data_IF_591100482807
#
_entry.id   IF_591100482807
#
_cell.length_a   1.000
_cell.length_b   1.000
_cell.length_c   1.000
_cell.angle_alpha   90.00
_cell.angle_beta   90.00
_cell.angle_gamma   90.00
#
_symmetry.space_group_name_H-M   'P 1'
#
loop_
_entity.id
_entity.type
_entity.pdbx_description
1 polymer ?
#
# COMPACT_ATOMS: atom_id res chain seq x y z
N UNK A 1 -17.30 37.63 -10.39
CA UNK A 1 -18.52 36.58 -9.92
C UNK A 1 -17.74 35.11 -9.19
N UNK A 2 -17.31 35.30 -8.33
CA UNK A 2 -16.42 33.86 -7.77
C UNK A 2 -17.26 32.55 -6.93
N UNK A 3 -17.34 31.69 -7.92
CA UNK A 3 -18.32 30.59 -7.46
C UNK A 3 -17.69 29.80 -6.76
N UNK A 4 -17.67 29.93 -5.15
CA UNK A 4 -17.22 28.99 -4.38
C UNK A 4 -17.88 27.70 -4.41
N UNK A 5 -17.24 26.85 -4.29
CA UNK A 5 -17.72 25.18 -4.76
C UNK A 5 -17.29 24.69 -3.50
N UNK A 6 -18.35 25.12 -2.50
CA UNK A 6 -17.96 24.17 -1.19
C UNK A 6 -18.30 22.53 -1.38
N UNK A 7 -17.04 21.91 -1.80
CA UNK A 7 -17.25 20.31 -1.40
C UNK A 7 -17.20 20.14 0.24
N UNK A 8 -18.29 19.68 0.10
CA UNK A 8 -18.12 18.80 1.61
C UNK A 8 -17.57 17.30 1.18
N UNK A 9 -16.36 17.37 1.92
CA UNK A 9 -15.86 15.95 1.76
C UNK A 9 -16.97 15.27 3.20
N UNK A 10 -17.66 14.57 2.92
CA UNK A 10 -18.22 13.57 3.74
C UNK A 10 -17.00 12.31 4.42
N UNK A 11 -16.50 12.45 5.16
CA UNK A 11 -15.74 11.22 5.33
C UNK A 11 -17.03 10.19 5.95
N UNK A 12 -17.25 9.70 4.83
CA UNK A 12 -17.32 8.38 4.61
C UNK A 12 -16.64 7.20 5.27
N UNK A 13 -16.86 6.30 6.09
CA UNK A 13 -16.06 4.87 6.51
C UNK A 13 -15.58 4.42 5.15
N UNK A 14 -14.19 4.44 4.33
CA UNK A 14 -14.11 4.02 3.88
C UNK A 14 -14.12 2.62 3.43
N UNK A 15 -14.67 2.04 2.48
CA UNK A 15 -14.94 0.95 2.51
C UNK A 15 -14.17 0.15 1.20
N UNK A 16 -12.17 0.24 1.82
CA UNK A 16 -11.07 -0.31 0.97
C UNK A 16 -12.14 -1.90 0.20
N UNK A 17 -12.19 -2.74 1.10
CA UNK A 17 -11.87 -4.02 0.62
C UNK A 17 -12.72 -5.03 1.86
N UNK A 18 -13.86 -5.63 1.09
CA UNK A 18 -14.21 -6.99 1.84
C UNK A 18 -13.04 -7.50 2.81
N UNK A 19 -12.27 -7.97 1.98
CA UNK A 19 -11.17 -9.08 2.20
C UNK A 19 -10.36 -8.21 3.34
N UNK A 20 -10.52 -6.85 3.73
CA UNK A 20 -9.50 -6.36 4.57
C UNK A 20 -10.29 -7.17 6.16
N UNK A 21 -10.94 -8.12 6.32
CA UNK A 21 -11.77 -8.85 7.25
C UNK A 21 -10.46 -9.33 7.99
N UNK A 22 -9.84 -10.11 7.00
CA UNK A 22 -8.69 -10.58 7.49
C UNK A 22 -7.20 -10.01 8.09
N UNK A 23 -6.46 -10.60 8.72
CA UNK A 23 -5.18 -10.61 9.34
C UNK A 23 -5.60 -9.26 9.61
N UNK A 24 -4.21 -8.43 9.73
CA UNK A 24 -4.11 -7.10 10.23
C UNK A 24 -5.16 -5.85 9.58
N UNK A 25 -5.99 -6.35 8.42
CA UNK A 25 -6.59 -5.76 7.07
C UNK A 25 -5.44 -6.30 6.10
N UNK A 26 -5.86 -5.29 4.60
CA UNK A 26 -5.56 -5.41 3.49
C UNK A 26 -3.88 -4.78 3.16
N UNK A 27 -2.76 -5.45 3.21
CA UNK A 27 -1.57 -4.79 3.70
C UNK A 27 -1.13 -4.46 2.24
N UNK A 28 -0.87 -2.98 1.94
CA UNK A 28 -0.62 -2.58 0.90
C UNK A 28 1.45 -2.45 0.77
N UNK A 29 0.85 -2.85 -1.07
CA UNK A 29 2.44 -2.80 -1.39
C UNK A 29 3.87 -1.79 -1.30
N UNK A 30 4.66 -2.63 -1.17
CA UNK A 30 6.14 -1.12 -0.74
C UNK A 30 6.03 -0.30 -1.25
N UNK A 31 5.78 -0.60 -3.23
CA UNK A 31 6.29 0.01 -3.94
C UNK A 31 5.27 1.25 -3.60
N UNK A 32 5.74 2.56 -3.39
CA UNK A 32 5.20 4.17 -3.24
C UNK A 32 4.91 4.63 -4.01
N UNK A 33 6.20 5.07 -4.63
CA UNK A 33 6.37 5.91 -5.61
C UNK A 33 5.76 5.91 -7.20
N UNK A 34 5.13 6.81 -7.66
CA UNK A 34 3.64 6.66 -8.66
C UNK A 34 4.33 6.29 -9.62
N UNK A 35 5.69 6.83 -10.23
CA UNK A 35 6.17 6.76 -11.46
C UNK A 35 6.64 4.98 -11.29
N UNK A 36 7.04 4.05 -10.48
CA UNK A 36 6.79 2.87 -10.66
C UNK A 36 5.45 2.32 -10.25
N UNK A 37 4.76 2.91 -9.89
CA UNK A 37 3.25 2.20 -10.11
C UNK A 37 2.89 2.43 -11.64
N UNK A 38 2.79 2.86 -12.07
CA UNK A 38 2.98 3.02 -13.41
C UNK A 38 3.10 2.01 -14.28
N UNK A 39 4.14 1.91 -13.71
CA UNK A 39 5.57 0.52 -14.26
C UNK A 39 4.73 -0.95 -14.03
N UNK A 40 3.37 -1.10 -13.80
CA UNK A 40 3.06 -2.51 -13.08
C UNK A 40 3.41 -2.31 -11.39
N UNK A 41 4.27 -1.18 -10.24
CA UNK A 41 5.13 -1.52 -9.45
C UNK A 41 6.39 -2.58 -9.51
N UNK A 42 7.01 -2.48 -10.97
CA UNK A 42 8.31 -2.81 -10.72
C UNK A 42 9.39 -2.10 -10.31
N UNK A 43 10.05 -2.69 -9.31
CA UNK A 43 10.47 -1.71 -8.10
C UNK A 43 11.86 -2.35 -7.71
N UNK A 44 12.37 -3.19 -7.63
CA UNK A 44 13.34 -3.88 -6.85
C UNK A 44 14.47 -3.93 -7.42
N UNK A 45 14.90 -3.27 -8.47
CA UNK A 45 16.21 -3.46 -9.41
C UNK A 45 15.88 -2.34 -10.12
N UNK A 46 14.98 -0.71 -9.93
CA UNK A 46 15.10 0.20 -10.38
C UNK A 46 15.67 1.11 -9.68
N UNK A 47 15.71 2.32 -10.16
CA UNK A 47 17.04 3.49 -9.47
C UNK A 47 17.21 4.83 -10.43
N UNK A 48 17.69 5.94 -9.74
CA UNK A 48 17.71 7.30 -10.58
C UNK A 48 16.61 7.90 -11.03
N UNK A 49 16.56 8.40 -12.08
CA UNK A 49 15.09 8.99 -12.11
C UNK A 49 14.51 10.31 -11.51
N UNK A 50 15.34 10.85 -10.50
CA UNK A 50 14.68 11.52 -9.31
C UNK A 50 13.64 10.94 -8.35
N UNK A 51 13.80 9.75 -8.20
CA UNK A 51 12.67 8.86 -7.64
C UNK A 51 13.27 8.42 -6.01
N UNK A 52 12.35 8.45 -5.67
CA UNK A 52 12.85 7.69 -3.93
C UNK A 52 11.98 6.32 -4.38
N UNK A 53 13.06 5.14 -4.39
CA UNK A 53 12.37 3.93 -3.97
C UNK A 53 12.34 2.96 -2.46
N UNK A 54 11.38 3.21 -1.85
CA UNK A 54 11.50 2.93 -0.52
C UNK A 54 11.40 1.05 -0.54
N UNK A 55 10.58 0.63 -2.19
CA UNK A 55 10.93 -0.68 -1.68
C UNK A 55 12.33 -1.58 -2.31
N UNK A 56 13.10 -1.03 -2.41
CA UNK A 56 14.83 -1.81 -2.37
C UNK A 56 15.39 -0.38 -1.82
N UNK A 57 15.98 -0.24 -0.29
CA UNK A 57 16.68 0.87 0.04
C UNK A 57 17.97 0.53 -0.30
N UNK A 58 18.62 -0.27 -1.04
CA UNK A 58 19.72 -0.20 -1.85
C UNK A 58 20.09 1.22 -3.18
N UNK A 59 18.60 1.26 -3.27
CA UNK A 59 18.73 2.48 -4.76
C UNK A 59 18.79 3.33 -4.30
N UNK A 60 18.87 3.81 -2.94
CA UNK A 60 18.88 5.39 -2.45
C UNK A 60 20.49 6.02 -2.73
N UNK A 61 21.54 4.84 -2.68
CA UNK A 61 22.99 4.97 -3.04
C UNK A 61 23.10 5.13 -4.24
N UNK A 62 22.59 5.33 -5.43
CA UNK A 62 21.93 5.66 -6.83
C UNK A 62 21.85 7.66 -7.15
N UNK A 63 21.13 7.95 -5.87
CA UNK A 63 20.75 9.16 -5.68
C UNK A 63 22.15 10.48 -6.05
N UNK A 64 21.73 11.28 -6.97
CA UNK A 64 23.08 12.05 -6.45
C UNK A 64 23.13 13.25 -5.43
N UNK A 65 24.82 13.24 -5.03
CA UNK A 65 25.40 13.03 -3.55
C UNK A 65 24.76 14.88 -3.46
N UNK A 66 24.42 15.68 -4.40
CA UNK A 66 23.77 17.09 -4.28
C UNK A 66 22.00 17.48 -3.98
N UNK A 67 21.65 16.02 -4.57
CA UNK A 67 20.10 16.35 -4.68
C UNK A 67 19.20 15.99 -3.35
N UNK A 68 18.21 16.75 -3.39
CA UNK A 68 17.27 16.39 -2.39
C UNK A 68 16.01 16.34 -2.87
N UNK A 69 15.90 15.56 -2.59
CA UNK A 69 14.49 14.57 -3.38
C UNK A 69 13.38 14.56 -2.31
N UNK A 70 12.32 15.34 -2.61
CA UNK A 70 10.63 15.26 -2.05
C UNK A 70 9.71 14.72 -2.93
N UNK A 71 8.85 13.20 -2.15
CA UNK A 71 7.83 13.37 -2.59
C UNK A 71 6.42 12.87 -1.61
N UNK A 72 5.54 13.08 -2.96
CA UNK A 72 4.10 13.06 -2.01
C UNK A 72 3.36 12.60 -2.94
N UNK A 73 2.38 11.81 -2.89
CA UNK A 73 1.50 10.49 -3.52
C UNK A 73 0.05 10.66 -2.65
N UNK A 74 -0.95 10.79 -3.56
CA UNK A 74 -2.86 10.63 -3.59
C UNK A 74 -2.96 9.52 -3.80
N UNK A 75 -4.00 8.56 -3.79
CA UNK A 75 -4.90 7.94 -4.85
C UNK A 75 -6.10 8.16 -4.74
N UNK A 76 -7.27 8.25 -6.01
CA UNK A 76 -8.41 8.18 -5.78
C UNK A 76 -8.77 6.52 -6.51
N UNK A 77 -9.84 6.21 -5.93
CA UNK A 77 -9.75 4.46 -6.36
C UNK A 77 -11.67 4.32 -6.53
N UNK A 78 -11.88 3.84 -7.92
CA UNK A 78 -13.49 3.63 -7.84
C UNK A 78 -13.55 1.73 -7.93
N UNK A 79 -14.50 1.33 -6.85
CA UNK A 79 -14.55 -0.32 -7.07
C UNK A 79 -15.66 -0.54 -7.55
N UNK A 80 -16.28 -1.14 -8.21
CA UNK A 80 -17.23 -2.02 -7.70
C UNK A 80 -17.25 -3.48 -7.57
N UNK A 81 -17.91 -3.86 -6.29
CA UNK A 81 -17.86 -5.08 -6.09
C UNK A 81 -19.13 -6.01 -6.40
N UNK A 82 -18.89 -7.45 -6.36
CA UNK A 82 -20.08 -7.78 -6.97
C UNK A 82 -19.87 -9.31 -6.90
N UNK A 83 -20.82 -9.80 -6.20
CA UNK A 83 -21.12 -11.42 -5.87
C UNK A 83 -22.04 -11.97 -7.21
N UNK A 84 -22.38 -13.14 -7.31
CA UNK A 84 -23.09 -13.89 -7.82
C UNK A 84 -24.56 -12.98 -8.26
N UNK A 85 -24.89 -12.23 -7.39
CA UNK A 85 -26.40 -11.40 -7.11
C UNK A 85 -26.54 -10.64 -7.20
N UNK A 86 -25.23 -9.63 -6.91
CA UNK A 86 -25.33 -8.34 -5.98
C UNK A 86 -24.33 -7.65 -6.57
N UNK A 87 -24.27 -6.17 -7.19
CA UNK A 87 -23.28 -5.64 -7.30
C UNK A 87 -23.41 -4.41 -6.34
N UNK A 88 -22.29 -3.82 -5.89
CA UNK A 88 -22.26 -2.33 -5.08
C UNK A 88 -21.40 -1.33 -5.99
N UNK A 89 -21.23 -0.03 -5.50
CA UNK A 89 -20.33 0.65 -5.98
C UNK A 89 -19.44 1.37 -4.72
N UNK A 90 -17.94 1.72 -4.43
CA UNK A 90 -17.71 2.36 -3.45
C UNK A 90 -16.73 3.62 -4.67
N UNK A 91 -16.25 4.40 -3.74
CA UNK A 91 -15.36 5.39 -4.01
C UNK A 91 -14.63 5.99 -2.87
N UNK A 92 -13.03 6.52 -3.26
CA UNK A 92 -12.00 6.04 -1.90
C UNK A 92 -11.24 6.73 -2.64
N UNK A 93 -10.79 7.84 -1.69
CA UNK A 93 -9.62 8.89 -2.50
C UNK A 93 -8.60 8.99 -0.70
N UNK A 94 -7.57 8.51 -0.75
CA UNK A 94 -6.74 8.84 0.40
C UNK A 94 -5.19 8.90 0.11
N UNK A 95 -4.28 9.47 1.42
CA UNK A 95 -3.43 10.21 1.07
C UNK A 95 -2.46 8.54 0.85
N UNK A 96 -1.27 8.37 0.20
CA UNK A 96 -0.58 7.33 -0.28
C UNK A 96 0.74 7.39 0.17
N UNK A 97 1.43 8.55 0.42
CA UNK A 97 3.08 8.48 0.80
C UNK A 97 3.86 9.81 1.06
N UNK A 98 4.28 9.98 1.57
CA UNK A 98 5.45 11.65 1.80
C UNK A 98 6.90 10.88 2.11
N UNK A 99 8.14 11.63 1.23
CA UNK A 99 9.15 10.74 1.86
C UNK A 99 9.95 11.84 1.08
N UNK A 100 11.32 11.95 1.83
CA UNK A 100 12.55 13.06 1.39
C UNK A 100 13.76 11.83 1.40
N UNK A 101 14.31 12.18 0.37
CA UNK A 101 15.78 11.25 0.65
C UNK A 101 16.68 12.70 -0.39
N UNK A 102 18.32 12.40 0.51
CA UNK A 102 19.22 13.44 0.91
C UNK A 102 20.91 12.90 0.64
N UNK A 103 21.85 13.18 0.19
CA UNK A 103 22.82 12.98 0.43
C UNK A 103 23.43 12.92 1.58
N UNK A 104 24.15 12.23 2.08
CA UNK A 104 24.91 12.79 3.72
C UNK A 104 26.52 12.79 3.20
N UNK A 105 26.75 11.92 2.55
CA UNK A 105 28.32 12.03 1.61
C UNK A 105 27.99 11.32 0.27
N UNK A 106 29.09 11.17 -0.60
CA UNK A 106 28.99 10.74 -1.78
C UNK A 106 28.84 8.75 -1.62
N UNK A 107 28.81 8.27 -1.02
CA UNK A 107 28.90 6.74 -0.72
C UNK A 107 27.37 6.95 0.19
N UNK A 108 27.11 7.63 0.82
CA UNK A 108 25.81 7.43 1.99
C UNK A 108 24.59 8.61 1.84
N UNK A 109 23.71 7.59 1.46
CA UNK A 109 22.42 8.89 1.20
C UNK A 109 20.97 7.97 2.52
N UNK A 110 20.20 8.96 2.83
CA UNK A 110 19.21 8.94 4.27
C UNK A 110 17.92 9.32 3.36
N UNK A 111 16.82 8.48 3.50
CA UNK A 111 15.42 8.63 3.16
C UNK A 111 14.64 8.64 4.54
N UNK A 112 13.73 9.29 4.58
CA UNK A 112 12.42 9.66 6.02
C UNK A 112 11.46 9.85 5.27
N UNK A 113 9.84 9.38 5.89
CA UNK A 113 8.74 9.27 4.82
C UNK A 113 8.14 8.80 5.96
N UNK A 114 6.55 9.04 5.82
CA UNK A 114 5.60 8.05 6.03
C UNK A 114 4.39 7.64 5.14
N UNK A 115 4.27 6.65 5.36
CA UNK A 115 2.75 5.62 4.51
C UNK A 115 2.26 4.61 5.13
N UNK A 116 1.20 4.44 4.54
CA UNK A 116 -0.07 3.37 4.98
C UNK A 116 0.81 2.37 5.06
N UNK A 117 0.65 1.38 6.24
CA UNK A 117 1.02 -0.41 6.03
C UNK A 117 0.20 -1.13 5.77
N UNK A 118 -1.12 -1.17 6.30
CA UNK A 118 -2.11 -1.73 6.06
C UNK A 118 -3.75 -0.77 6.47
N UNK A 119 -4.80 -1.26 5.59
CA UNK A 119 -5.86 -0.30 5.75
C UNK A 119 -7.01 -1.34 5.81
N UNK A 120 -7.91 -1.12 6.91
CA UNK A 120 -9.30 -2.17 7.35
C UNK A 120 -10.23 -0.82 7.24
N UNK A 121 -11.25 -2.00 6.08
CA UNK A 121 -12.34 -0.91 6.03
C UNK A 121 -13.63 -1.66 4.73
N UNK A 122 -14.30 -1.66 5.78
CA UNK A 122 -15.62 -3.05 5.26
C UNK A 122 -16.81 -2.92 6.30
N UNK A 123 -17.86 -2.86 5.36
CA UNK A 123 -19.25 -3.27 6.13
C UNK A 123 -20.24 -4.47 5.28
N UNK A 124 -20.50 -5.45 6.06
CA UNK A 124 -21.23 -6.48 5.61
C UNK A 124 -22.52 -6.83 6.31
N UNK A 125 -23.68 -7.04 5.92
CA UNK A 125 -24.52 -7.81 6.58
C UNK A 125 -24.75 -8.90 6.21
N UNK A 126 -25.01 -9.74 7.20
CA UNK A 126 -25.54 -11.06 6.70
C UNK A 126 -26.52 -11.44 7.59
N UNK A 127 -27.64 -11.93 6.02
CA UNK A 127 -29.10 -12.50 7.03
C UNK A 127 -29.09 -13.76 7.39
N UNK A 128 -29.13 -14.79 8.93
CA UNK A 128 -29.67 -15.75 9.22
C UNK A 128 -28.52 -16.47 9.21
N UNK A 129 -27.54 -16.20 9.99
CA UNK A 129 -26.55 -16.75 10.70
C UNK A 129 -26.63 -17.79 11.23
N UNK A 130 -26.99 -19.28 11.38
CA UNK A 130 -27.28 -20.14 12.17
C UNK A 130 -28.59 -20.69 12.14
N UNK A 131 -29.25 -21.13 13.46
CA UNK A 131 -30.63 -21.68 13.09
C UNK A 131 -31.48 -20.65 13.28
N UNK A 132 -31.17 -19.70 13.77
CA UNK A 132 -32.29 -18.19 14.14
C UNK A 132 -32.51 -17.81 13.50
N UNK A 133 -34.21 -18.39 12.16
CA UNK A 133 -34.96 -17.41 11.28
C UNK A 133 -35.03 -16.05 12.21
N UNK A 134 -35.01 -14.91 11.45
CA UNK A 134 -35.09 -13.59 12.29
C UNK A 134 -33.67 -13.14 12.41
N UNK A 135 -32.46 -13.50 12.68
CA UNK A 135 -31.50 -12.81 13.05
C UNK A 135 -30.46 -12.59 11.81
N UNK A 136 -29.89 -11.04 11.98
CA UNK A 136 -29.07 -10.43 11.08
C UNK A 136 -27.85 -10.20 11.73
N UNK A 137 -26.44 -10.39 11.38
CA UNK A 137 -25.25 -9.99 11.67
C UNK A 137 -24.55 -8.95 10.38
N UNK A 138 -24.42 -8.11 11.60
CA UNK A 138 -23.43 -6.89 10.79
C UNK A 138 -21.51 -7.06 11.19
N UNK A 139 -20.69 -6.74 10.44
CA UNK A 139 -19.67 -7.14 10.80
C UNK A 139 -18.79 -5.85 10.13
N UNK A 140 -18.10 -4.95 10.40
CA UNK A 140 -17.69 -3.38 10.21
C UNK A 140 -16.08 -3.53 11.17
N UNK A 141 -15.57 -3.20 10.15
CA UNK A 141 -13.86 -2.88 10.33
C UNK A 141 -13.39 -1.79 9.91
N UNK A 142 -12.98 -1.25 10.51
CA UNK A 142 -12.14 0.49 10.32
C UNK A 142 -10.79 0.91 11.01
N UNK A 143 -9.96 1.52 10.08
CA UNK A 143 -8.74 1.79 10.91
C UNK A 143 -7.71 1.27 10.05
N UNK A 144 -6.44 1.51 10.56
CA UNK A 144 -4.77 0.84 9.65
C UNK A 144 -3.89 0.96 10.50
N UNK A 145 -3.24 0.64 9.89
CA UNK A 145 -1.57 0.43 10.21
C UNK A 145 -0.75 1.91 9.46
N UNK A 146 0.12 2.67 9.69
CA UNK A 146 0.99 3.18 9.23
C UNK A 146 2.35 2.65 9.65
N UNK A 147 3.38 3.36 8.53
CA UNK A 147 4.67 3.47 9.41
C UNK A 147 5.30 4.41 8.85
N UNK A 148 6.07 5.09 9.58
CA UNK A 148 7.49 6.06 9.50
C UNK A 148 8.86 5.25 9.38
N UNK A 149 9.43 5.82 7.98
CA UNK A 149 10.46 4.82 7.92
C UNK A 149 11.82 5.80 7.95
N UNK A 150 12.96 4.99 8.52
CA UNK A 150 13.97 5.66 8.06
C UNK A 150 14.79 4.77 7.51
N UNK A 151 15.29 5.25 5.86
CA UNK A 151 15.77 4.56 5.14
C UNK A 151 17.75 4.73 5.24
N UNK A 152 18.34 4.25 4.25
CA UNK A 152 19.45 4.32 4.53
C UNK A 152 20.19 3.59 3.36
N UNK A 153 20.94 4.15 2.40
CA UNK A 153 21.66 3.68 1.01
C UNK A 153 23.37 3.80 0.86
N UNK A 154 24.21 2.16 0.91
CA UNK A 154 25.23 2.68 0.83
C UNK A 154 25.77 2.36 -0.29
N UNK A 155 26.73 2.88 -0.96
CA UNK A 155 27.55 2.55 -2.48
C UNK A 155 29.17 2.23 -1.90
N UNK A 156 29.17 0.42 -1.98
CA UNK A 156 30.19 -0.02 -2.41
C UNK A 156 30.44 -0.65 -3.42
N UNK A 157 32.10 0.31 -3.76
CA UNK A 157 32.66 0.36 -5.23
C UNK A 157 31.85 1.10 -6.14
N UNK A 158 31.88 0.38 -7.09
CA UNK A 158 31.67 0.83 -8.12
C UNK A 158 30.09 0.68 -8.70
N UNK A 159 29.85 -1.21 -8.41
CA UNK A 159 28.94 -1.91 -8.81
C UNK A 159 28.07 -2.02 -7.39
N UNK A 160 28.13 -2.46 -6.76
CA UNK A 160 27.26 -2.70 -5.37
C UNK A 160 26.63 -1.58 -4.63
N UNK A 161 25.25 -1.56 -4.05
CA UNK A 161 25.29 -0.90 -3.32
C UNK A 161 24.05 -2.00 -1.95
N UNK A 162 23.99 -1.49 -0.91
CA UNK A 162 23.24 -2.04 -0.39
C UNK A 162 22.95 -0.69 0.72
N UNK A 163 21.42 -1.65 1.29
CA UNK A 163 20.93 -0.47 1.86
C UNK A 163 19.83 -1.42 3.10
N UNK A 164 18.91 -0.15 3.94
CA UNK A 164 18.42 -0.91 4.98
C UNK A 164 16.95 0.03 5.33
N UNK A 165 15.96 -0.58 5.23
CA UNK A 165 15.05 0.65 5.64
C UNK A 165 14.43 0.02 7.53
N UNK A 166 14.53 0.99 8.53
CA UNK A 166 14.23 0.77 9.49
C UNK A 166 12.55 1.38 9.49
N UNK A 167 11.62 1.05 9.99
CA UNK A 167 9.99 1.33 10.11
C UNK A 167 9.93 1.19 11.35
N UNK A 168 8.90 2.47 11.89
CA UNK A 168 8.07 2.53 13.09
C UNK A 168 6.84 2.18 12.85
N UNK A 169 6.21 0.97 13.04
CA UNK A 169 4.82 0.75 12.80
C UNK A 169 3.86 0.78 13.76
N UNK A 170 2.66 1.72 13.46
CA UNK A 170 1.52 2.49 14.85
C UNK A 170 0.41 2.93 14.08
N UNK A 171 -0.59 2.55 14.88
CA UNK A 171 -1.96 2.72 14.17
C UNK A 171 -2.80 1.59 15.12
N UNK A 172 -4.33 1.99 14.63
CA UNK A 172 -5.30 0.94 15.17
C UNK A 172 -6.15 0.26 14.72
N UNK A 173 -6.79 -1.10 14.52
CA UNK A 173 -7.92 -1.34 13.99
C UNK A 173 -9.07 -1.92 14.93
N UNK A 174 -10.06 -1.18 14.19
CA UNK A 174 -11.31 -1.78 15.13
C UNK A 174 -12.00 -3.02 13.94
N UNK A 175 -12.68 -3.84 14.83
CA UNK A 175 -13.69 -4.97 14.17
C UNK A 175 -14.91 -4.90 15.26
N UNK A 176 -15.81 -4.72 14.42
CA UNK A 176 -16.75 -4.45 14.88
C UNK A 176 -18.38 -5.72 14.78
N UNK A 177 -18.78 -6.83 15.10
CA UNK A 177 -19.76 -7.64 15.38
C UNK A 177 -21.09 -7.46 15.81
N UNK A 178 -21.99 -6.92 14.74
CA UNK A 178 -23.03 -6.94 15.55
C UNK A 178 -24.09 -7.63 15.47
N UNK A 179 -24.89 -8.91 16.24
CA UNK A 179 -26.31 -9.81 16.23
C UNK A 179 -27.11 -8.71 16.67
N UNK A 180 -28.23 -8.79 15.43
CA UNK A 180 -29.53 -8.09 15.38
C UNK A 180 -30.64 -9.30 16.01
N UNK A 181 -31.62 -8.92 16.48
CA UNK A 181 -32.82 -9.53 16.15
C UNK A 181 -34.20 -8.96 16.23
N UNK A 182 -34.32 -8.48 14.93
CA UNK A 182 -35.20 -7.36 14.93
C UNK A 182 -36.56 -7.68 14.86
N UNK A 183 -36.83 -8.97 14.93
CA UNK A 183 -38.20 -9.75 14.99
C UNK A 183 -38.60 -9.93 16.42
N UNK A 184 -37.27 -9.69 17.38
CA UNK A 184 -37.82 -10.24 18.78
C UNK A 184 -37.39 -9.02 19.60
N UNK A 185 -38.91 -9.11 20.21
CA UNK A 185 -39.44 -7.91 21.20
C UNK A 185 -38.62 -8.16 22.77
N UNK A 186 -37.99 -9.04 23.09
CA UNK A 186 -37.44 -9.92 24.50
C UNK A 186 -35.52 -10.18 24.17
N UNK A 187 -35.01 -10.00 23.18
CA UNK A 187 -33.79 -10.62 23.07
C UNK A 187 -32.84 -9.07 22.58
N UNK A 188 -32.03 -8.78 23.25
CA UNK A 188 -31.45 -7.57 23.22
C UNK A 188 -30.43 -7.84 21.92
N UNK A 189 -29.98 -7.24 21.33
CA UNK A 189 -28.71 -6.93 20.28
C UNK A 189 -27.27 -7.09 20.94
N UNK A 190 -26.41 -7.89 20.39
CA UNK A 190 -25.10 -8.08 21.05
C UNK A 190 -24.50 -7.68 20.33
N UNK A 191 -23.28 -6.39 20.76
CA UNK A 191 -22.11 -6.33 19.62
C UNK A 191 -20.79 -6.57 20.58
N UNK A 192 -20.05 -6.89 19.75
CA UNK A 192 -18.63 -7.11 20.03
C UNK A 192 -17.38 -6.33 19.27
N UNK A 193 -16.67 -5.95 19.95
CA UNK A 193 -15.87 -4.86 19.59
C UNK A 193 -14.25 -5.28 19.83
N UNK A 194 -13.50 -5.09 18.85
CA UNK A 194 -12.32 -5.79 18.93
C UNK A 194 -11.21 -4.59 18.92
N UNK A 195 -10.85 -3.95 19.69
CA UNK A 195 -9.92 -3.02 19.30
C UNK A 195 -8.34 -3.38 19.67
N UNK A 196 -7.60 -3.31 18.06
CA UNK A 196 -5.97 -3.68 18.47
C UNK A 196 -5.28 -2.48 17.89
N UNK A 197 -4.94 -2.46 18.67
CA UNK A 197 -3.84 -0.74 18.95
C UNK A 197 -1.99 -1.63 18.70
N UNK A 198 -1.38 -1.47 17.73
CA UNK A 198 -0.11 -1.80 17.34
C UNK A 198 1.22 -0.25 17.66
N UNK A 199 1.96 -1.06 17.98
CA UNK A 199 3.37 0.17 18.02
C UNK A 199 4.12 -1.10 18.24
N UNK A 200 5.50 -0.72 17.46
CA UNK A 200 6.44 -1.76 16.61
C UNK A 200 7.35 -1.39 15.79
N UNK A 201 8.32 -2.06 15.89
CA UNK A 201 9.78 -2.01 14.87
C UNK A 201 9.91 -2.70 14.12
N UNK A 202 9.39 -2.55 12.31
CA UNK A 202 10.26 -3.61 11.59
C UNK A 202 11.59 -3.27 10.59
N UNK A 203 12.20 -4.13 9.92
CA UNK A 203 13.33 -4.32 8.88
C UNK A 203 13.14 -4.85 8.07
N UNK A 204 13.82 -4.08 6.74
CA UNK A 204 13.91 -4.41 5.63
C UNK A 204 14.95 -3.67 4.95
N UNK A 205 15.92 -5.07 4.27
CA UNK A 205 17.30 -4.73 3.73
C UNK A 205 17.31 -5.13 2.00
N UNK A 206 17.88 -4.29 1.31
CA UNK A 206 18.24 -4.09 0.02
C UNK A 206 19.71 -4.51 -0.41
N UNK A 207 19.85 -5.41 -1.23
CA UNK A 207 21.01 -5.47 -2.48
C UNK A 207 20.69 -4.87 -3.72
N UNK A 208 21.90 -4.25 -4.25
CA UNK A 208 21.53 -3.90 -5.98
C UNK A 208 22.63 -4.07 -6.47
N UNK A 209 22.83 -4.55 -7.46
CA UNK A 209 23.91 -4.82 -8.26
C UNK A 209 23.50 -3.73 -9.73
N UNK A 210 24.58 -3.16 -10.08
CA UNK A 210 24.66 -1.86 -11.27
C UNK A 210 25.84 -2.25 -12.42
N UNK A 211 25.59 -2.30 -13.84
CA UNK A 211 26.84 -2.92 -14.52
C UNK A 211 26.68 -1.97 -15.64
N UNK A 212 27.25 -1.45 -16.33
CA UNK A 212 27.18 -0.88 -17.84
C UNK A 212 26.87 -2.08 -18.80
N UNK A 213 26.61 -2.53 -19.55
CA UNK A 213 27.00 -3.72 -20.70
C UNK A 213 27.29 -3.25 -21.92
N UNK A 214 26.62 -1.91 -22.11
CA UNK A 214 26.95 -0.95 -23.21
C UNK A 214 27.36 0.43 -22.58
N UNK A 215 27.85 1.17 -24.00
CA UNK A 215 28.35 2.62 -22.92
C UNK A 215 27.17 3.26 -22.64
N UNK A 216 25.79 3.13 -23.05
CA UNK A 216 24.52 4.15 -22.46
C UNK A 216 23.72 2.94 -22.18
N UNK A 217 23.65 1.68 -21.89
CA UNK A 217 22.98 0.29 -21.83
C UNK A 217 23.12 0.04 -20.16
N UNK A 218 22.85 -0.19 -18.97
CA UNK A 218 22.93 -0.53 -18.08
C UNK A 218 22.09 -1.44 -17.73
N UNK A 219 22.64 -2.52 -16.77
CA UNK A 219 21.70 -3.69 -16.34
C UNK A 219 21.44 -3.63 -15.11
N UNK A 220 20.67 -3.81 -14.56
CA UNK A 220 20.70 -3.48 -12.66
C UNK A 220 19.80 -4.77 -12.22
N UNK A 221 20.16 -5.40 -11.20
CA UNK A 221 19.34 -6.74 -10.57
C UNK A 221 19.48 -6.69 -8.78
N UNK A 222 18.48 -6.40 -8.54
CA UNK A 222 17.72 -6.25 -7.42
C UNK A 222 17.72 -7.45 -6.31
N UNK A 223 18.03 -7.50 -5.12
CA UNK A 223 17.46 -7.71 -3.95
C UNK A 223 16.77 -7.40 -3.06
N UNK A 224 15.71 -7.97 -2.41
CA UNK A 224 15.10 -7.59 -1.30
C UNK A 224 14.45 -8.40 -0.16
N UNK A 225 14.99 -8.24 0.94
CA UNK A 225 14.82 -8.94 2.31
C UNK A 225 14.00 -8.41 3.23
N UNK A 226 12.42 -8.64 3.74
CA UNK A 226 12.04 -8.62 4.70
C UNK A 226 12.24 -9.56 5.61
N UNK A 227 12.40 -8.79 7.27
CA UNK A 227 12.68 -10.03 8.19
C UNK A 227 11.00 -10.27 9.14
N UNK A 228 11.35 -12.07 9.59
CA UNK A 228 10.30 -12.46 10.47
C UNK A 228 9.93 -11.38 11.36
N UNK A 229 9.27 -10.78 11.95
CA UNK A 229 9.11 -9.99 13.40
C UNK A 229 8.00 -10.29 13.84
N UNK A 230 7.74 -10.07 15.38
CA UNK A 230 6.67 -9.82 16.37
C UNK A 230 6.79 -8.60 16.48
N UNK A 231 5.33 -8.19 16.03
CA UNK A 231 4.91 -7.08 16.44
C UNK A 231 3.84 -6.55 17.62
N UNK A 232 4.52 -6.06 18.43
CA UNK A 232 3.65 -6.08 19.86
C UNK A 232 2.62 -4.66 19.75
N UNK A 233 1.20 -5.28 20.44
CA UNK A 233 0.29 -4.66 20.39
C UNK A 233 -0.62 -4.91 21.48
N UNK A 234 -1.76 -4.48 21.74
CA UNK A 234 -2.83 -4.11 22.86
C UNK A 234 -3.75 -4.20 22.18
N UNK A 235 -4.90 -5.46 22.61
CA UNK A 235 -5.94 -5.70 21.95
C UNK A 235 -7.06 -5.57 23.03
N UNK A 236 -8.20 -4.80 22.98
CA UNK A 236 -9.14 -4.41 24.29
C UNK A 236 -10.70 -4.99 23.50
N UNK A 237 -11.25 -6.07 24.32
CA UNK A 237 -12.55 -6.98 23.58
C UNK A 237 -13.33 -5.82 24.72
N UNK A 238 -14.76 -5.85 24.39
CA UNK A 238 -15.70 -5.37 24.48
C UNK A 238 -16.96 -6.07 23.84
N UNK A 239 -17.83 -6.66 24.67
CA UNK A 239 -19.19 -7.53 24.50
C UNK A 239 -19.76 -7.10 25.71
N UNK A 240 -21.15 -6.42 24.73
CA UNK A 240 -22.61 -5.02 24.97
C UNK A 240 -23.60 -5.92 24.95
N UNK A 241 -24.83 -6.03 25.61
CA UNK A 241 -26.00 -6.11 25.38
C UNK A 241 -26.30 -4.57 24.62
N UNK A 242 -26.76 -4.40 23.76
CA UNK A 242 -27.47 -2.84 23.01
C UNK A 242 -28.96 -2.87 23.12
N UNK A 243 -29.68 -1.63 23.26
CA UNK A 243 -30.50 -1.67 22.40
C UNK A 243 -30.65 -0.44 21.33
N UNK A 244 -31.06 -0.47 20.28
CA UNK A 244 -31.05 0.65 19.33
C UNK A 244 -32.67 1.32 19.18
N UNK A 245 -32.88 2.49 19.20
CA UNK A 245 -34.02 3.20 19.28
C UNK A 245 -34.50 3.81 17.81
N UNK A 246 -35.17 3.10 16.87
CA UNK A 246 -35.24 3.16 15.61
C UNK A 246 -35.90 5.02 15.44
N UNK A 247 -36.39 5.03 16.09
CA UNK A 247 -36.94 6.69 15.95
C UNK A 247 -35.64 7.54 15.98
N UNK A 248 -34.78 7.24 16.78
CA UNK A 248 -34.12 8.25 17.08
C UNK A 248 -32.17 8.03 16.75
N UNK A 249 -32.22 7.18 16.24
CA UNK A 249 -30.91 5.79 15.81
C UNK A 249 -29.99 6.12 17.16
N UNK A 250 -30.89 5.93 18.04
CA UNK A 250 -29.78 6.39 19.91
C UNK A 250 -29.37 5.06 19.97
N UNK A 251 -28.17 4.36 20.34
CA UNK A 251 -27.84 3.57 20.89
C UNK A 251 -27.71 3.75 22.20
N UNK A 252 -28.55 2.60 22.90
CA UNK A 252 -27.87 2.33 24.56
C UNK A 252 -27.53 1.30 24.57
N UNK A 253 -26.25 1.43 25.61
CA UNK A 253 -25.81 -0.25 26.17
C UNK A 253 -26.65 0.17 27.30
N UNK A 254 -26.94 -0.88 27.30
CA UNK A 254 -27.71 -1.96 28.48
C UNK A 254 -27.40 -2.98 29.42
N UNK A 255 -25.89 -3.89 28.82
CA UNK A 255 -25.42 -3.91 29.91
C UNK A 255 -23.87 -4.31 28.95
N UNK A 256 -22.64 -4.15 30.08
CA UNK A 256 -21.23 -4.38 29.61
C UNK A 256 -21.14 -6.11 29.99
N UNK A 257 -20.96 -7.03 28.66
CA UNK A 257 -20.44 -8.18 29.36
C UNK A 257 -19.15 -8.12 29.66
N UNK A 258 -18.28 -8.02 28.75
CA UNK A 258 -17.09 -8.11 28.84
C UNK A 258 -16.35 -6.53 28.39
N UNK A 259 -15.45 -6.53 29.41
CA UNK A 259 -14.67 -5.69 29.23
C UNK A 259 -12.75 -6.02 29.24
N UNK A 260 -12.27 -6.37 28.32
CA UNK A 260 -10.78 -6.98 28.77
C UNK A 260 -9.85 -6.31 28.19
N UNK A 261 -8.85 -5.81 28.32
CA UNK A 261 -7.26 -5.43 27.78
C UNK A 261 -6.65 -6.53 28.19
N UNK A 262 -6.02 -6.77 26.76
CA UNK A 262 -4.84 -7.62 26.51
C UNK A 262 -3.41 -7.41 25.81
N UNK A 263 -2.51 -7.61 26.06
CA UNK A 263 -1.03 -7.92 25.29
C UNK A 263 -1.25 -8.64 23.71
N UNK A 264 -1.39 -8.33 23.01
CA UNK A 264 -1.44 -8.99 21.87
C UNK A 264 -0.21 -9.18 21.15
N UNK A 265 0.46 -9.87 20.46
CA UNK A 265 1.43 -10.14 19.45
C UNK A 265 1.17 -11.17 17.87
N UNK A 266 1.65 -9.98 16.76
CA UNK A 266 1.52 -10.31 15.76
C UNK A 266 2.55 -10.80 14.94
N UNK A 267 2.72 -12.16 14.81
CA UNK A 267 4.28 -12.85 14.01
C UNK A 267 3.77 -12.38 12.95
N UNK A 268 4.62 -10.94 11.94
CA UNK A 268 4.92 -10.93 10.42
C UNK A 268 5.58 -11.71 9.83
N UNK A 269 5.08 -12.42 8.35
CA UNK A 269 5.76 -13.00 7.64
C UNK A 269 6.86 -12.82 6.90
N UNK A 270 8.26 -13.46 6.78
CA UNK A 270 9.04 -12.80 5.99
C UNK A 270 8.79 -12.69 4.40
N UNK A 271 9.51 -11.76 4.15
CA UNK A 271 9.34 -11.62 1.86
C UNK A 271 10.57 -11.27 1.57
N UNK A 272 10.92 -11.94 0.04
CA UNK A 272 11.86 -11.91 -0.72
C UNK A 272 11.45 -11.37 -1.86
N UNK A 273 12.37 -10.31 -2.45
CA UNK A 273 12.20 -10.15 -3.88
C UNK A 273 12.93 -9.86 -4.57
N UNK A 274 13.07 -10.34 -5.90
CA UNK A 274 13.94 -10.05 -7.36
C UNK A 274 13.74 -9.26 -7.89
N UNK A 275 14.54 -8.48 -8.43
CA UNK A 275 14.03 -7.95 -9.80
C UNK A 275 14.83 -7.61 -10.86
N UNK A 276 15.24 -7.40 -11.78
CA UNK A 276 16.17 -7.33 -13.32
C UNK A 276 15.31 -5.82 -13.74
N UNK A 277 16.50 -4.69 -14.17
CA UNK A 277 16.25 -3.62 -15.06
C UNK A 277 17.03 -3.44 -16.05
N UNK A 278 16.63 -3.30 -17.11
CA UNK A 278 17.29 -2.84 -18.25
C UNK A 278 17.56 -1.47 -18.21
N UNK A 279 18.09 -0.07 -18.58
CA UNK A 279 17.93 0.98 -18.61
C UNK A 279 18.88 1.64 -19.40
N UNK A 280 18.34 2.68 -20.43
CA UNK A 280 19.01 2.93 -21.45
C UNK A 280 18.69 4.22 -20.98
N UNK A 281 20.22 4.91 -20.63
CA UNK A 281 20.13 6.40 -20.21
C UNK A 281 19.08 7.28 -21.22
N UNK A 282 18.31 7.91 -19.97
CA UNK A 282 17.48 9.14 -20.64
C UNK A 282 16.23 8.82 -21.97
N UNK A 283 16.10 7.36 -22.64
CA UNK A 283 15.27 7.36 -23.28
C UNK A 283 14.46 5.89 -23.04
N UNK A 284 14.97 5.04 -22.63
CA UNK A 284 13.60 4.08 -21.68
C UNK A 284 14.51 3.24 -20.64
N UNK A 285 13.69 2.33 -20.10
CA UNK A 285 13.82 1.55 -19.22
C UNK A 285 12.61 0.39 -19.22
N UNK A 286 13.04 -0.74 -19.44
CA UNK A 286 12.02 -1.85 -18.88
C UNK A 286 12.69 -2.44 -17.21
N UNK A 287 11.75 -2.72 -16.38
CA UNK A 287 12.08 -4.05 -15.72
C UNK A 287 11.12 -4.72 -15.37
N UNK A 288 11.31 -6.56 -14.36
CA UNK A 288 10.62 -7.02 -13.94
C UNK A 288 11.03 -7.88 -12.48
N UNK A 289 9.71 -7.89 -11.84
CA UNK A 289 9.78 -8.36 -10.31
C UNK A 289 9.10 -9.64 -10.57
N UNK A 290 9.88 -10.09 -8.88
CA UNK A 290 9.30 -11.43 -8.50
C UNK A 290 9.18 -11.22 -6.60
N UNK A 291 7.91 -10.81 -6.22
CA UNK A 291 7.85 -11.03 -4.67
C UNK A 291 7.50 -12.32 -4.17
N UNK A 292 8.27 -12.70 -3.08
CA UNK A 292 6.95 -13.71 -2.61
C UNK A 292 7.33 -13.21 -0.80
N UNK A 293 6.18 -13.75 -0.51
CA UNK A 293 5.99 -13.51 1.26
C UNK A 293 5.47 -14.95 1.87
N UNK A 294 6.05 -14.89 3.03
CA UNK A 294 5.41 -16.39 4.02
C UNK A 294 4.31 -16.39 4.60
N UNK A 295 2.98 -15.87 3.91
CA UNK A 295 2.01 -15.51 4.97
C UNK A 295 1.33 -17.16 6.06
N UNK A 296 1.72 -18.35 5.38
CA UNK A 296 1.72 -19.14 6.06
C UNK A 296 2.06 -19.40 7.30
N UNK A 297 2.91 -18.26 7.71
CA UNK A 297 3.64 -17.93 9.32
C UNK A 297 3.05 -16.85 9.94
N UNK A 298 2.08 -16.44 9.26
CA UNK A 298 0.98 -15.43 9.65
C UNK A 298 0.53 -15.93 11.23
N UNK A 299 0.76 -15.20 12.60
CA UNK A 299 0.14 -15.72 13.64
C UNK A 299 -0.33 -14.52 14.79
N UNK A 300 -1.54 -14.70 15.33
CA UNK A 300 -2.05 -13.43 16.21
C UNK A 300 -2.07 -14.22 17.36
N UNK A 301 -1.36 -13.55 18.56
CA UNK A 301 -0.97 -14.35 20.09
C UNK A 301 -0.47 -15.82 19.66
N UNK A 302 0.10 -16.79 18.48
CA UNK A 302 0.58 -18.10 18.74
C UNK A 302 -0.46 -18.33 18.14
N UNK A 303 -1.39 -17.92 17.26
CA UNK A 303 -2.68 -18.96 16.08
C UNK A 303 -2.53 -18.31 15.20
N UNK A 304 -2.22 -19.20 14.13
CA UNK A 304 -2.19 -19.38 12.56
C UNK A 304 -3.83 -19.28 12.36
N UNK A 305 -3.98 -18.36 11.52
CA UNK A 305 -5.14 -18.16 10.78
C UNK A 305 -5.44 -19.31 9.32
N UNK A 306 -5.97 -20.14 9.25
CA UNK A 306 -6.11 -21.10 8.31
C UNK A 306 -6.21 -20.54 7.23
N UNK A 307 -7.19 -19.48 7.08
CA UNK A 307 -7.32 -18.71 5.49
C UNK A 307 -6.25 -18.13 5.01
N UNK A 308 -4.80 -18.44 5.47
CA UNK A 308 -3.87 -18.04 4.62
C UNK A 308 -2.79 -18.73 4.29
N UNK A 309 -2.21 -18.22 2.90
CA UNK A 309 -1.50 -18.90 2.44
C UNK A 309 -0.20 -17.92 1.74
N UNK A 310 1.07 -18.53 1.62
CA UNK A 310 2.33 -17.95 1.13
C UNK A 310 1.29 -17.19 -0.43
N UNK A 311 1.97 -15.79 -0.62
CA UNK A 311 1.72 -14.85 -1.64
C UNK A 311 2.96 -14.86 -2.40
N UNK A 312 2.65 -14.71 -4.28
CA UNK A 312 3.92 -14.27 -4.67
C UNK A 312 2.86 -13.09 -5.83
N UNK A 313 3.84 -12.23 -6.02
CA UNK A 313 3.96 -11.48 -7.14
C UNK A 313 4.63 -11.18 -8.63
N UNK A 314 4.11 -11.54 -9.42
CA UNK A 314 5.05 -10.42 -10.83
C UNK A 314 4.81 -8.93 -11.19
N UNK A 315 5.56 -8.36 -11.77
CA UNK A 315 5.72 -7.39 -11.60
C UNK A 315 6.09 -6.79 -12.93
N UNK A 316 5.43 -6.28 -14.18
CA UNK A 316 6.69 -6.40 -15.86
C UNK A 316 6.00 -4.38 -15.76
N UNK A 317 7.30 -3.28 -16.00
CA UNK A 317 6.58 -2.29 -16.21
C UNK A 317 7.92 -1.79 -17.13
N UNK A 318 7.63 -0.82 -18.32
CA UNK A 318 8.28 -0.09 -19.41
C UNK A 318 8.05 1.23 -19.32
N UNK A 319 9.22 2.13 -19.11
CA UNK A 319 9.38 3.74 -19.19
C UNK A 319 9.74 4.13 -20.81
N UNK A 320 9.11 5.22 -21.14
CA UNK A 320 9.85 5.79 -22.37
C UNK A 320 9.97 7.29 -22.56
N UNK A 321 11.48 7.74 -22.99
CA UNK A 321 10.95 9.15 -22.92
C UNK A 321 11.75 9.65 -23.97
N UNK A 322 10.94 10.47 -24.46
CA UNK A 322 10.98 10.66 -26.36
C UNK A 322 12.12 11.40 -26.51
N UNK A 323 12.41 12.86 -25.55
CA UNK A 323 13.23 13.45 -25.82
C UNK A 323 13.74 14.19 -24.72
N UNK A 324 15.30 14.48 -24.10
CA UNK A 324 15.66 15.22 -23.04
C UNK A 324 16.08 16.63 -23.04
N UNK A 325 15.60 17.17 -24.26
CA UNK A 325 16.18 18.51 -24.56
C UNK A 325 14.75 19.54 -23.96
N UNK A 326 15.99 20.80 -23.25
CA UNK A 326 14.58 21.48 -23.37
C UNK A 326 14.08 22.57 -24.16
N UNK A 327 14.14 22.41 -25.69
CA UNK A 327 13.95 23.26 -26.70
C UNK A 327 13.14 22.29 -26.86
N UNK A 328 12.67 20.89 -26.83
CA UNK A 328 11.39 20.22 -27.65
C UNK A 328 10.11 20.81 -26.86
N UNK A 329 9.40 20.62 -27.81
CA UNK A 329 7.83 20.42 -27.32
C UNK A 329 7.32 19.69 -26.36
N UNK A 330 6.35 20.11 -25.46
CA UNK A 330 5.92 19.75 -23.91
C UNK A 330 6.25 17.83 -24.17
N UNK A 331 5.41 17.39 -24.64
CA UNK A 331 4.87 16.32 -24.75
C UNK A 331 5.72 15.69 -25.43
N UNK A 332 7.00 16.05 -25.90
CA UNK A 332 7.98 15.15 -26.30
C UNK A 332 9.16 14.82 -24.78
N UNK A 333 9.36 15.73 -24.00
CA UNK A 333 9.66 16.11 -22.61
C UNK A 333 9.02 15.09 -21.78
N UNK A 334 7.76 14.43 -21.86
CA UNK A 334 6.95 13.76 -20.94
C UNK A 334 7.61 12.24 -20.85
N UNK A 335 7.70 11.63 -19.66
CA UNK A 335 7.99 10.46 -19.39
C UNK A 335 6.39 9.47 -19.63
N UNK A 336 6.95 8.10 -20.08
CA UNK A 336 5.48 7.31 -20.95
C UNK A 336 6.08 6.40 -19.88
N UNK A 337 4.82 5.84 -19.53
CA UNK A 337 4.81 4.41 -18.91
C UNK A 337 3.74 3.59 -18.81
N UNK A 338 4.23 2.18 -18.71
CA UNK A 338 3.06 0.86 -18.79
C UNK A 338 3.69 -0.46 -17.85
N UNK A 339 2.65 -0.38 -17.71
CA UNK A 339 3.05 -1.86 -17.14
C UNK A 339 1.67 -2.84 -16.61
N UNK A 340 1.95 -3.73 -15.95
CA UNK A 340 1.22 -5.03 -15.37
C UNK A 340 1.72 -5.80 -14.49
N UNK A 341 0.64 -6.11 -13.58
CA UNK A 341 0.95 -7.21 -11.94
C UNK A 341 -0.13 -7.60 -12.40
N UNK A 342 0.81 -9.35 -11.37
CA UNK A 342 0.05 -10.65 -11.25
C UNK A 342 0.32 -10.89 -9.77
N UNK A 343 -0.51 -11.10 -8.86
CA UNK A 343 -0.59 -11.17 -7.86
C UNK A 343 -1.06 -12.67 -7.15
N UNK A 344 -0.83 -13.33 -6.92
CA UNK A 344 -1.61 -14.74 -6.03
C UNK A 344 -1.40 -14.39 -4.62
N UNK A 345 -2.58 -13.69 -4.29
CA UNK A 345 -2.98 -13.18 -3.11
C UNK A 345 -3.02 -14.01 -1.85
N UNK A 346 -2.89 -13.92 -0.75
CA UNK A 346 -2.40 -14.21 0.83
C UNK A 346 -3.29 -15.19 1.28
N UNK A 347 -5.03 -14.78 0.85
CA UNK A 347 -5.90 -15.50 1.55
C UNK A 347 -6.63 -15.95 0.41
N UNK A 348 -6.53 -17.19 0.79
CA UNK A 348 -7.44 -18.84 0.27
C UNK A 348 -8.67 -19.22 0.93
N UNK A 349 -9.73 -18.55 0.54
CA UNK A 349 -10.83 -19.04 1.18
C UNK A 349 -12.33 -19.63 0.26
N UNK A 350 -12.26 -21.30 0.98
CA UNK A 350 -13.07 -22.05 0.24
C UNK A 350 -12.33 -22.92 -0.83
N UNK A 351 -10.94 -23.20 -0.36
CA UNK A 351 -10.39 -23.39 -1.83
C UNK A 351 -10.41 -22.85 -3.00
N UNK A 352 -10.38 -20.94 -2.59
CA UNK A 352 -10.38 -20.67 -3.75
C UNK A 352 -9.40 -19.17 -3.12
N UNK A 353 -8.36 -19.35 -4.11
CA UNK A 353 -7.39 -18.09 -3.92
C UNK A 353 -7.77 -16.81 -4.53
N UNK A 354 -7.69 -15.27 -3.76
CA UNK A 354 -8.25 -14.28 -4.02
C UNK A 354 -7.04 -13.07 -4.59
N UNK A 355 -6.79 -13.45 -5.89
CA UNK A 355 -5.73 -13.39 -7.28
C UNK A 355 -5.90 -11.53 -7.10
N UNK A 356 -4.94 -11.08 -7.57
CA UNK A 356 -5.22 -9.84 -8.28
C UNK A 356 -4.39 -9.75 -9.62
N UNK A 357 -5.31 -8.89 -10.69
CA UNK A 357 -4.52 -8.80 -12.01
C UNK A 357 -4.44 -6.97 -12.08
N UNK A 358 -3.77 -6.66 -12.93
CA UNK A 358 -3.79 -4.84 -13.21
C UNK A 358 -2.94 -4.86 -13.96
N UNK A 359 -3.44 -3.35 -14.83
CA UNK A 359 -2.44 -3.37 -15.95
C UNK A 359 -2.80 -1.41 -15.13
N UNK A 360 -1.88 -0.91 -15.84
CA UNK A 360 -1.13 0.36 -15.40
C UNK A 360 -0.44 0.93 -16.66
N UNK A 361 -1.14 2.36 -16.81
CA UNK A 361 -0.44 3.23 -17.37
C UNK A 361 0.04 4.65 -16.97
N UNK A 362 0.64 5.61 -17.26
CA UNK A 362 1.18 6.42 -16.52
C UNK A 362 2.24 7.76 -17.39
N UNK A 363 2.25 8.65 -16.87
CA UNK A 363 2.71 9.54 -17.12
C UNK A 363 3.63 10.70 -16.20
N UNK A 364 5.05 11.13 -16.80
CA UNK A 364 5.47 12.18 -15.77
C UNK A 364 5.32 13.76 -16.87
N UNK A 365 4.79 14.59 -16.03
CA UNK A 365 5.09 16.27 -16.24
C UNK A 365 5.83 16.80 -15.72
N UNK A 366 7.18 17.09 -16.50
CA UNK A 366 8.16 17.61 -16.24
C UNK A 366 7.85 19.38 -16.03
N UNK A 367 8.07 20.28 -14.55
CA UNK A 367 7.66 21.30 -14.40
C UNK A 367 9.11 22.21 -15.47
N UNK A 368 8.29 23.34 -15.46
CA UNK A 368 9.23 24.32 -16.48
C UNK A 368 10.74 24.70 -15.41
N UNK A 369 11.86 24.68 -16.20
CA UNK A 369 12.70 25.62 -15.40
C UNK A 369 13.02 24.52 -14.07
N UNK A 370 12.55 23.09 -13.67
CA UNK A 370 13.57 22.33 -12.67
C UNK A 370 13.43 21.03 -13.09
N UNK A 371 14.13 20.15 -11.86
CA UNK A 371 14.09 18.58 -11.99
C UNK A 371 12.62 17.76 -11.90
N UNK A 372 11.51 18.81 -11.42
CA UNK A 372 10.23 18.32 -10.45
C UNK A 372 9.71 17.75 -11.66
N UNK A 373 8.69 17.08 -11.39
CA UNK A 373 7.75 16.21 -12.18
C UNK A 373 6.56 16.03 -11.12
N UNK A 374 5.34 16.36 -12.11
CA UNK A 374 4.43 15.59 -11.46
C UNK A 374 4.02 14.19 -12.12
N UNK A 375 3.74 13.22 -11.23
CA UNK A 375 3.55 12.16 -11.78
C UNK A 375 2.10 11.71 -11.86
N UNK A 376 1.57 10.74 -12.66
CA UNK A 376 -0.06 10.28 -12.80
C UNK A 376 0.05 8.77 -13.20
N UNK A 377 -0.65 8.20 -12.83
CA UNK A 377 -0.30 6.43 -13.00
C UNK A 377 -1.92 6.11 -12.79
N UNK A 378 -2.53 5.18 -13.75
CA UNK A 378 -3.56 4.88 -14.07
C UNK A 378 -3.80 3.32 -13.86
N UNK A 379 -4.57 2.75 -12.73
CA UNK A 379 -4.33 1.26 -12.98
C UNK A 379 -5.42 0.88 -13.04
N UNK A 380 -5.73 0.10 -13.76
CA UNK A 380 -7.34 -0.73 -13.92
C UNK A 380 -7.01 -2.42 -13.54
N UNK A 381 -7.59 -2.92 -12.88
CA UNK A 381 -7.30 -4.60 -12.27
C UNK A 381 -8.84 -4.69 -11.89
N UNK A 382 -8.76 -5.81 -11.20
CA UNK A 382 -9.56 -6.87 -10.78
C UNK A 382 -8.51 -7.77 -9.35
N UNK A 383 -9.74 -7.80 -8.35
CA UNK A 383 -9.20 -8.65 -6.97
C UNK A 383 -9.95 -9.32 -7.09
N UNK A 384 -9.80 -10.90 -6.19
CA UNK A 384 -10.84 -11.79 -5.79
C UNK A 384 -11.61 -12.12 -6.98
N UNK A 385 -12.73 -13.36 -6.68
CA UNK A 385 -13.26 -13.87 -7.78
C UNK A 385 -14.72 -14.05 -7.20
N UNK A 386 -15.83 -14.56 -8.39
CA UNK A 386 -17.32 -14.61 -8.17
C UNK A 386 -17.58 -16.20 -8.05
N UNK A 387 -16.41 -17.04 -7.71
CA UNK A 387 -16.61 -18.75 -7.42
C UNK A 387 -17.21 -18.67 -6.02
N UNK A 388 -17.58 -19.89 -5.21
CA UNK A 388 -18.13 -19.96 -4.29
C UNK A 388 -18.65 -19.02 -3.11
N UNK A 389 -19.46 -18.06 -3.72
CA UNK A 389 -20.25 -17.19 -3.43
C UNK A 389 -19.40 -15.56 -2.89
N UNK A 390 -18.09 -15.47 -3.37
CA UNK A 390 -17.13 -14.89 -3.00
C UNK A 390 -17.14 -13.24 -3.69
N UNK A 391 -16.69 -12.17 -3.23
CA UNK A 391 -16.49 -10.92 -3.61
C UNK A 391 -15.83 -10.75 -4.66
N UNK A 392 -16.29 -10.48 -6.51
CA UNK A 392 -15.23 -9.76 -7.33
C UNK A 392 -14.85 -7.93 -7.00
N UNK A 393 -13.95 -7.90 -6.10
CA UNK A 393 -13.79 -6.24 -6.76
C UNK A 393 -13.05 -6.10 -8.17
N UNK A 394 -13.89 -5.18 -9.18
CA UNK A 394 -13.74 -4.35 -10.49
C UNK A 394 -12.84 -2.95 -10.04
N UNK A 395 -11.91 -2.45 -10.26
CA UNK A 395 -11.87 -1.22 -9.67
C UNK A 395 -10.83 -0.61 -10.98
N UNK A 396 -10.80 1.12 -10.99
CA UNK A 396 -10.16 2.10 -11.34
C UNK A 396 -9.47 2.97 -10.27
N UNK A 397 -7.88 3.11 -10.34
CA UNK A 397 -6.75 3.93 -9.62
C UNK A 397 -6.50 4.46 -10.24
N UNK A 398 -6.87 5.81 -10.03
CA UNK A 398 -5.68 7.01 -10.19
C UNK A 398 -4.89 7.54 -9.16
N UNK A 399 -3.62 7.21 -9.22
CA UNK A 399 -2.58 7.82 -8.66
C UNK A 399 -1.72 9.03 -8.51
N UNK A 400 -1.74 10.33 -8.22
CA UNK A 400 -1.18 11.63 -8.34
C UNK A 400 -0.15 12.06 -7.52
N UNK A 401 0.92 12.43 -7.92
CA UNK A 401 1.94 12.61 -6.81
C UNK A 401 2.99 13.90 -7.26
N UNK A 402 3.81 14.10 -6.84
CA UNK A 402 5.28 15.07 -6.78
C UNK A 402 6.08 14.87 -6.61
N UNK A 403 6.92 14.94 -7.26
CA UNK A 403 8.38 14.08 -7.34
C UNK A 403 8.99 15.99 -7.20
N UNK A 404 9.84 16.33 -6.24
CA UNK A 404 10.55 17.75 -6.32
C UNK A 404 12.12 16.90 -6.22
N UNK A 405 12.81 17.34 -7.06
CA UNK A 405 14.34 17.46 -7.02
C UNK A 405 15.18 18.54 -7.10
N UNK A 406 15.52 19.08 -6.19
CA UNK A 406 16.49 20.18 -6.11
C UNK A 406 17.78 19.94 -5.83
N UNK A 407 18.68 20.82 -6.17
CA UNK A 407 20.38 20.57 -5.75
C UNK A 407 20.50 21.59 -4.61
N UNK A 408 20.58 20.77 -3.72
CA UNK A 408 21.12 21.50 -2.26
C UNK A 408 22.20 21.31 -1.83
N UNK A 409 22.86 21.89 -1.16
CA UNK A 409 24.60 22.02 -1.04
C UNK A 409 25.66 22.50 -1.64
N UNK A 410 24.74 23.13 -2.67
CA UNK A 410 25.74 24.08 -3.76
C UNK A 410 26.87 25.34 -2.99
N UNK A 411 27.96 25.18 -3.01
CA UNK A 411 29.12 26.54 -2.78
C UNK A 411 28.86 27.74 -3.35
N UNK A 412 28.12 28.71 -2.85
CA UNK A 412 27.82 30.27 -3.56
C UNK A 412 29.40 30.03 -3.61
N UNK A 413 29.96 30.27 -4.51
CA UNK A 413 31.70 31.30 -4.53
C UNK A 413 31.08 33.03 -4.73
N UNK A 414 30.79 33.66 -3.79
CA UNK A 414 30.86 34.88 -3.93
C UNK A 414 32.37 35.21 -4.88
N UNK A 415 32.19 36.14 -6.09
CA UNK A 415 33.28 36.47 -6.91
C UNK A 415 33.66 37.86 -6.35
#
# INVERSE_FOLDING_TARGET
>A
MSVLVSATVFAQADVDSPYSLYAIGQVRNKTMNIALKGMGSASNAMYGGGMINVANPASYAMIDSLAFLFDAGFYFKTSTFSTSTLSEQSANASFDYLAMCFGITQWWKTSLGVMPYSMKGYTMIVNGIGDEAGSATSFKGEGGLNRVFWGNGFKIGKHFSLGFNSYYVFGDTKTETTLYFPDSLYMLDTRRNVDLMVSSFMFDYGLQYNTDIASDLNLSVGLTYGQPIKLNGKQTLYIRSIEEDETTEVEYVIDTIVNKSSKSKLTMPQSIGVGVALQKRERWSIAADFNWTQWTKYARDGISDPTLQNSWNVAIGAEFSPVHSSISGYFRRMQYRVGALYEHGYLNINDHSIDRIGLTVGAALPLPRSLSKVNLALEVGQYGTKAADLIQERYIRLNVGISVNERWFIKRKYK
#
